data_IF_398408053151
#
_entry.id   IF_398408053151
#
_cell.length_a   1.000
_cell.length_b   1.000
_cell.length_c   1.000
_cell.angle_alpha   90.00
_cell.angle_beta   90.00
_cell.angle_gamma   90.00
#
_symmetry.space_group_name_H-M   'P 1'
#
loop_
_entity.id
_entity.type
_entity.pdbx_description
1 polymer ?
#
# COMPACT_ATOMS: atom_id res chain seq x y z
N UNK A 1 -1.28 -2.51 -74.95
CA UNK A 1 -1.00 -3.65 -73.64
C UNK A 1 -0.41 -2.92 -72.72
N UNK A 2 -1.57 -2.63 -71.01
CA UNK A 2 -1.01 -2.19 -70.11
C UNK A 2 0.82 -2.58 -69.62
N UNK A 3 1.17 -2.04 -68.93
CA UNK A 3 1.78 -2.12 -68.02
C UNK A 3 1.58 -1.45 -66.88
N UNK A 4 0.48 -1.47 -65.73
CA UNK A 4 0.57 -1.27 -64.78
C UNK A 4 1.80 -1.20 -63.51
N UNK A 5 1.66 -0.20 -63.02
CA UNK A 5 2.78 0.01 -62.05
C UNK A 5 2.26 -1.05 -60.69
N UNK A 6 2.90 -2.28 -60.23
CA UNK A 6 2.46 -2.31 -58.90
C UNK A 6 2.88 -1.58 -57.70
N UNK A 7 1.66 -1.46 -57.52
CA UNK A 7 1.68 -0.65 -55.88
C UNK A 7 2.38 -1.67 -55.04
N UNK A 8 3.96 -1.03 -54.39
CA UNK A 8 4.88 -1.34 -53.53
C UNK A 8 3.58 -1.84 -52.49
N UNK A 9 3.29 -2.81 -51.92
CA UNK A 9 2.74 -3.19 -50.57
C UNK A 9 3.51 -2.51 -49.36
N UNK A 10 3.55 -1.55 -48.97
CA UNK A 10 3.86 -0.93 -47.95
C UNK A 10 4.16 -2.09 -46.60
N UNK A 11 4.51 -3.19 -46.27
CA UNK A 11 4.54 -3.91 -45.49
C UNK A 11 4.76 -2.60 -43.80
N UNK A 12 3.28 -2.18 -43.61
CA UNK A 12 3.00 -1.66 -42.49
C UNK A 12 3.81 -2.51 -41.02
N UNK A 13 4.95 -2.53 -40.23
CA UNK A 13 5.09 -3.09 -39.43
C UNK A 13 4.44 -3.05 -38.08
N UNK A 14 3.36 -1.84 -38.21
CA UNK A 14 2.24 -1.16 -36.91
C UNK A 14 1.53 -1.43 -37.52
N UNK A 15 0.70 -3.14 -36.69
CA UNK A 15 -0.31 -3.12 -36.53
C UNK A 15 -1.81 -2.39 -35.79
N UNK A 16 -1.38 -1.45 -35.13
CA UNK A 16 -1.51 -0.46 -34.09
C UNK A 16 -1.39 1.01 -34.30
N UNK A 17 -0.56 0.86 -35.66
CA UNK A 17 -1.25 2.88 -36.16
C UNK A 17 -2.54 3.77 -35.87
N UNK A 18 -3.31 2.57 -36.18
CA UNK A 18 -5.31 3.35 -35.92
C UNK A 18 -5.65 2.91 -34.55
N UNK A 19 -4.81 2.79 -33.74
CA UNK A 19 -5.39 2.51 -32.42
C UNK A 19 -5.43 3.51 -31.06
N UNK A 20 -6.57 3.81 -30.71
CA UNK A 20 -6.66 5.04 -29.95
C UNK A 20 -7.23 4.54 -28.50
N UNK A 21 -6.30 4.80 -27.74
CA UNK A 21 -6.47 3.97 -26.10
C UNK A 21 -7.78 5.16 -25.53
N UNK A 22 -8.51 4.24 -25.33
CA UNK A 22 -10.25 4.72 -24.49
C UNK A 22 -9.54 5.35 -22.83
N UNK A 23 -10.90 6.87 -22.84
CA UNK A 23 -10.33 7.64 -22.27
C UNK A 23 -10.35 7.22 -20.49
N UNK A 24 -10.59 6.23 -20.33
CA UNK A 24 -11.28 5.22 -19.00
C UNK A 24 -9.58 4.63 -18.54
N UNK A 25 -8.92 4.38 -19.75
CA UNK A 25 -7.28 3.56 -19.60
C UNK A 25 -6.49 4.35 -19.17
N UNK A 26 -6.55 6.25 -19.42
CA UNK A 26 -5.54 7.02 -18.61
C UNK A 26 -5.87 7.00 -16.78
N UNK A 27 -7.20 6.86 -16.92
CA UNK A 27 -7.97 6.95 -15.35
C UNK A 27 -6.96 5.34 -14.21
N UNK A 28 -6.99 4.55 -15.18
CA UNK A 28 -6.68 3.18 -14.60
C UNK A 28 -4.90 3.32 -14.73
N UNK A 29 -4.35 4.59 -15.06
CA UNK A 29 -2.92 4.74 -14.97
C UNK A 29 -1.86 3.65 -15.79
N UNK A 30 -2.89 2.96 -17.07
CA UNK A 30 -2.10 1.89 -17.64
C UNK A 30 -1.63 2.80 -18.80
N UNK A 31 -0.88 3.43 -19.08
CA UNK A 31 -0.03 4.24 -19.90
C UNK A 31 0.63 3.58 -21.40
N UNK A 32 0.27 2.02 -21.17
CA UNK A 32 0.90 1.09 -22.19
C UNK A 32 0.08 -0.51 -22.48
N UNK A 33 -1.05 -0.21 -22.93
CA UNK A 33 -1.98 -1.19 -23.43
C UNK A 33 -1.20 -2.63 -24.20
N UNK A 34 -1.56 -3.85 -23.63
CA UNK A 34 -0.68 -4.72 -24.07
C UNK A 34 -1.82 -5.12 -25.42
N UNK A 35 -1.54 -5.07 -26.81
CA UNK A 35 -3.10 -5.67 -27.69
C UNK A 35 -2.49 -6.89 -28.33
N UNK A 36 -3.57 -7.82 -28.20
CA UNK A 36 -3.07 -9.07 -28.29
C UNK A 36 -4.68 -9.71 -29.00
N UNK A 37 -4.88 -10.57 -30.09
CA UNK A 37 -5.41 -10.41 -31.03
C UNK A 37 -6.55 -10.04 -31.34
N UNK A 38 -6.81 -8.43 -31.48
CA UNK A 38 -7.78 -7.30 -31.10
C UNK A 38 -8.32 -7.13 -30.14
N UNK A 39 -7.60 -8.05 -29.05
CA UNK A 39 -8.47 -7.52 -27.50
C UNK A 39 -7.54 -6.41 -26.81
N UNK A 40 -7.82 -5.63 -26.10
CA UNK A 40 -6.94 -4.73 -25.36
C UNK A 40 -6.55 -4.99 -24.06
N UNK A 41 -5.48 -5.80 -23.63
CA UNK A 41 -5.10 -5.99 -22.56
C UNK A 41 -4.21 -4.83 -21.39
N UNK A 42 -5.30 -4.25 -20.64
CA UNK A 42 -4.68 -3.28 -19.40
C UNK A 42 -4.11 -4.18 -18.20
N UNK A 43 -2.71 -3.38 -17.98
CA UNK A 43 -1.91 -4.04 -17.01
C UNK A 43 -2.60 -3.44 -15.52
N UNK A 44 -2.66 -4.43 -14.59
CA UNK A 44 -3.60 -4.03 -13.55
C UNK A 44 -2.16 -3.80 -12.79
N UNK A 45 -2.01 -2.58 -12.38
CA UNK A 45 -1.00 -2.50 -11.59
C UNK A 45 -1.63 -2.29 -9.98
N UNK A 46 -2.58 -2.24 -9.65
CA UNK A 46 -3.38 -2.08 -8.29
C UNK A 46 -2.49 -2.84 -7.52
N UNK A 47 -1.92 -2.39 -6.60
CA UNK A 47 -1.17 -3.09 -5.21
C UNK A 47 -2.06 -2.89 -4.09
N UNK A 48 -1.37 -3.61 -3.12
CA UNK A 48 -2.18 -3.25 -1.63
C UNK A 48 -0.77 -3.22 -1.27
N UNK A 49 -0.69 -1.94 -0.15
CA UNK A 49 0.12 -1.65 0.17
C UNK A 49 0.02 -1.25 1.73
N UNK A 50 0.94 -1.72 2.54
CA UNK A 50 0.50 -1.42 4.16
C UNK A 50 1.67 -0.75 5.16
N UNK A 51 1.24 0.10 5.79
CA UNK A 51 1.92 1.14 6.59
C UNK A 51 1.49 1.49 8.07
N UNK A 52 2.54 1.32 8.80
CA UNK A 52 2.37 1.87 10.16
C UNK A 52 3.00 3.19 10.26
N UNK A 53 1.71 4.10 10.55
CA UNK A 53 1.58 5.47 10.21
C UNK A 53 1.50 6.28 11.59
N UNK A 54 2.13 7.60 11.42
CA UNK A 54 1.77 8.44 12.59
C UNK A 54 1.46 9.57 12.31
N UNK A 55 0.42 10.14 12.60
CA UNK A 55 0.26 11.58 12.42
C UNK A 55 -0.22 12.03 13.71
N UNK A 56 0.64 14.20 13.94
CA UNK A 56 0.64 14.44 14.95
C UNK A 56 -0.82 15.09 15.64
N UNK A 57 -0.85 14.84 16.86
CA UNK A 57 -2.18 14.98 16.83
C UNK A 57 -1.85 16.43 18.03
N UNK A 58 -2.95 16.83 18.03
CA UNK A 58 -3.38 18.00 17.93
C UNK A 58 -3.58 18.76 19.61
N UNK A 59 -3.11 18.00 20.50
CA UNK A 59 -3.76 17.68 21.88
C UNK A 59 -2.90 19.14 22.44
N UNK A 60 -2.16 19.54 22.07
CA UNK A 60 -2.17 21.46 22.41
C UNK A 60 -2.49 22.30 21.27
N UNK A 61 -3.64 23.02 21.44
CA UNK A 61 -4.00 24.43 20.57
C UNK A 61 -2.66 25.20 21.22
N UNK A 62 -1.59 25.13 20.63
CA UNK A 62 -0.84 26.54 20.70
C UNK A 62 -1.07 26.92 18.93
N UNK A 63 -2.28 27.23 18.82
CA UNK A 63 -2.51 27.93 17.47
C UNK A 63 -0.88 29.15 17.11
N UNK A 64 -0.42 28.78 15.43
CA UNK A 64 0.26 29.06 15.25
C UNK A 64 0.32 30.62 15.14
N UNK A 65 1.54 31.41 15.98
CA UNK A 65 1.50 32.90 15.39
C UNK A 65 2.70 33.68 15.29
N UNK A 66 2.79 33.80 13.55
CA UNK A 66 3.81 34.02 13.05
C UNK A 66 4.72 35.12 13.69
N UNK A 67 4.12 35.87 14.93
CA UNK A 67 4.97 36.78 15.51
C UNK A 67 5.80 36.51 16.80
N UNK A 68 5.36 35.24 16.93
CA UNK A 68 5.94 34.58 18.63
C UNK A 68 6.86 33.29 18.20
N UNK A 69 7.94 33.50 17.97
CA UNK A 69 8.95 32.43 18.17
C UNK A 69 7.96 30.93 19.07
N UNK A 70 8.09 31.07 20.26
CA UNK A 70 7.68 29.74 20.32
C UNK A 70 6.79 29.06 20.40
N UNK A 71 5.73 29.76 19.25
CA UNK A 71 4.54 28.73 18.94
C UNK A 71 5.38 28.46 17.12
N UNK A 72 6.86 28.72 17.39
CA UNK A 72 6.75 27.36 16.18
C UNK A 72 6.92 25.84 16.18
N UNK A 73 6.47 25.36 15.35
CA UNK A 73 6.60 23.77 15.87
C UNK A 73 6.62 22.78 14.95
N UNK A 74 7.45 21.83 14.82
CA UNK A 74 8.01 21.07 13.42
C UNK A 74 6.41 20.14 13.48
N UNK A 75 5.46 20.17 12.91
CA UNK A 75 4.77 18.50 12.40
C UNK A 75 5.32 17.67 11.44
N UNK A 76 5.48 16.32 12.18
CA UNK A 76 6.08 15.27 11.43
C UNK A 76 4.73 14.26 11.12
N UNK A 77 4.38 13.91 10.01
CA UNK A 77 3.65 12.73 9.72
C UNK A 77 4.90 11.60 8.90
N UNK A 78 4.51 10.61 9.63
CA UNK A 78 5.35 9.06 9.05
C UNK A 78 4.16 8.15 8.58
N UNK A 79 4.59 7.85 7.51
CA UNK A 79 4.36 6.30 6.49
C UNK A 79 5.29 5.29 6.45
N UNK A 80 5.50 4.49 7.35
CA UNK A 80 6.52 3.56 7.20
C UNK A 80 5.84 2.08 6.29
N UNK A 81 6.60 1.80 5.40
CA UNK A 81 5.97 0.59 4.53
C UNK A 81 6.15 -0.36 5.38
N UNK A 82 5.27 -1.39 6.01
CA UNK A 82 5.19 -2.58 6.30
C UNK A 82 4.63 -3.67 5.45
N UNK A 83 5.27 -5.28 6.18
CA UNK A 83 4.69 -6.69 5.46
C UNK A 83 3.25 -6.73 6.23
N UNK A 84 2.72 -7.44 5.10
CA UNK A 84 1.55 -8.16 5.74
C UNK A 84 1.57 -8.49 7.37
N UNK A 85 2.27 -9.61 7.16
CA UNK A 85 2.27 -10.63 8.59
C UNK A 85 2.21 -9.18 10.30
N UNK A 86 2.98 -8.27 9.79
CA UNK A 86 3.37 -7.28 11.30
C UNK A 86 1.93 -6.64 10.54
N UNK A 87 1.29 -6.17 9.94
CA UNK A 87 -0.34 -5.73 9.74
C UNK A 87 -0.83 -6.48 10.42
N UNK A 88 -0.94 -7.34 10.39
CA UNK A 88 -2.28 -8.87 10.78
C UNK A 88 -1.96 -9.22 12.05
N UNK A 89 -0.28 -9.34 12.52
CA UNK A 89 -0.13 -9.12 14.15
C UNK A 89 -0.70 -7.82 14.47
N UNK A 90 -0.79 -6.03 13.91
CA UNK A 90 -1.45 -5.25 14.33
C UNK A 90 -2.53 -5.37 14.86
N UNK A 91 -3.02 -5.48 13.34
CA UNK A 91 -4.79 -5.94 13.73
C UNK A 91 -5.29 -6.92 14.85
N UNK A 92 -4.82 -8.05 15.43
CA UNK A 92 -5.06 -9.28 16.29
C UNK A 92 -4.50 -8.23 17.45
N UNK A 93 -3.28 -7.35 17.89
CA UNK A 93 -3.20 -6.38 18.89
C UNK A 93 -4.13 -5.45 19.11
N UNK A 94 -4.91 -4.60 18.43
CA UNK A 94 -6.02 -3.51 18.31
C UNK A 94 -7.20 -4.35 18.68
N UNK A 95 -7.34 -5.79 18.25
CA UNK A 95 -8.47 -6.40 18.46
C UNK A 95 -8.53 -6.87 20.06
N UNK A 96 -7.64 -7.32 20.46
CA UNK A 96 -7.35 -7.87 22.24
C UNK A 96 -7.43 -6.32 22.97
N UNK A 97 -6.69 -5.06 22.12
CA UNK A 97 -6.58 -3.68 22.69
C UNK A 97 -8.66 -3.77 23.09
N UNK A 98 -8.97 -3.70 22.26
CA UNK A 98 -10.68 -2.91 22.38
C UNK A 98 -11.55 -3.99 23.22
N UNK A 99 -10.76 -5.13 23.51
CA UNK A 99 -11.46 -6.36 24.24
C UNK A 99 -12.43 -7.30 23.67
N UNK A 100 -12.16 -7.05 22.12
CA UNK A 100 -12.87 -7.98 21.09
C UNK A 100 -12.58 -9.36 21.21
N UNK A 101 -11.39 -10.01 21.59
CA UNK A 101 -10.69 -11.05 21.18
C UNK A 101 -9.64 -11.62 22.98
N UNK A 102 -9.99 -12.16 23.53
CA UNK A 102 -9.36 -12.35 24.95
C UNK A 102 -7.44 -12.72 24.36
N UNK A 103 -6.90 -12.08 25.12
CA UNK A 103 -5.41 -12.52 25.08
C UNK A 103 -5.31 -13.67 25.94
N UNK A 104 -4.49 -14.42 25.36
CA UNK A 104 -3.76 -15.80 25.58
C UNK A 104 -2.74 -15.71 25.73
N UNK A 105 -1.89 -15.58 26.31
CA UNK A 105 -0.38 -16.49 26.36
C UNK A 105 0.24 -17.43 25.47
N UNK A 106 -0.62 -18.39 25.52
CA UNK A 106 -0.33 -20.11 24.84
C UNK A 106 -0.97 -20.09 23.52
N UNK A 107 -1.56 -18.56 23.02
CA UNK A 107 -1.46 -18.86 21.87
C UNK A 107 -0.45 -17.99 21.13
N UNK A 108 0.06 -19.07 19.98
CA UNK A 108 1.38 -18.25 18.72
C UNK A 108 0.75 -17.22 18.20
N UNK A 109 1.87 -15.79 18.40
CA UNK A 109 1.17 -14.48 17.29
C UNK A 109 2.32 -14.47 16.35
N UNK A 110 3.43 -15.13 16.90
CA UNK A 110 4.60 -15.41 15.57
C UNK A 110 5.72 -16.10 15.68
N UNK A 111 6.14 -16.67 14.13
CA UNK A 111 7.00 -17.70 14.12
C UNK A 111 8.21 -17.76 14.93
N UNK A 112 8.91 -16.62 14.73
CA UNK A 112 10.10 -16.63 15.44
C UNK A 112 9.61 -16.80 16.60
N UNK A 113 10.12 -17.01 17.54
CA UNK A 113 10.34 -17.88 18.76
C UNK A 113 10.52 -16.22 19.86
N UNK A 114 11.56 -15.30 19.62
CA UNK A 114 11.75 -14.49 20.29
C UNK A 114 11.14 -13.34 20.36
N UNK A 115 10.67 -12.92 19.05
CA UNK A 115 9.49 -12.32 18.41
C UNK A 115 7.99 -12.71 19.65
N UNK A 116 7.90 -13.83 19.29
CA UNK A 116 6.64 -14.32 19.92
C UNK A 116 6.67 -13.69 21.12
N UNK A 117 7.79 -14.18 22.03
CA UNK A 117 7.73 -13.77 23.41
C UNK A 117 7.92 -12.30 23.75
N UNK A 118 8.49 -11.68 22.92
CA UNK A 118 8.45 -10.11 23.10
C UNK A 118 7.62 -9.45 23.11
N UNK A 119 6.48 -9.78 21.57
CA UNK A 119 4.73 -9.57 21.82
C UNK A 119 4.17 -9.83 23.05
N UNK A 120 4.44 -10.82 23.40
CA UNK A 120 3.39 -11.02 24.51
C UNK A 120 3.72 -10.49 26.11
N UNK A 121 5.05 -10.36 26.02
CA UNK A 121 5.84 -9.80 27.02
C UNK A 121 5.15 -8.31 26.92
N UNK A 122 5.74 -7.65 25.99
CA UNK A 122 4.69 -6.21 25.88
C UNK A 122 3.64 -5.99 26.30
N UNK A 123 2.50 -6.82 25.67
CA UNK A 123 1.19 -7.08 25.88
C UNK A 123 0.60 -7.45 27.27
N UNK A 124 1.50 -8.43 27.89
CA UNK A 124 1.47 -8.80 28.99
C UNK A 124 1.57 -7.73 30.62
N UNK A 125 2.37 -6.80 30.22
CA UNK A 125 2.47 -5.66 31.18
C UNK A 125 2.03 -4.43 30.78
N UNK A 126 1.65 -3.82 31.98
CA UNK A 126 1.10 -2.41 31.70
C UNK A 126 2.15 -1.15 31.90
N UNK A 127 2.66 -1.18 30.03
CA UNK A 127 3.48 0.17 29.49
C UNK A 127 2.74 1.39 30.01
N UNK A 128 3.70 2.54 30.42
CA UNK A 128 2.85 4.00 30.41
C UNK A 128 3.67 4.30 29.21
N UNK A 129 3.15 4.59 28.39
CA UNK A 129 3.88 5.38 27.09
C UNK A 129 2.96 6.63 26.60
N UNK A 130 3.60 7.92 26.86
CA UNK A 130 3.04 9.22 26.75
C UNK A 130 3.02 9.09 25.07
N UNK A 131 2.38 10.00 24.12
CA UNK A 131 2.95 10.82 23.12
C UNK A 131 2.13 11.54 22.22
N UNK A 132 2.70 12.67 21.67
CA UNK A 132 2.14 13.72 20.85
C UNK A 132 1.53 13.37 19.44
N UNK A 133 1.60 12.06 19.49
CA UNK A 133 1.26 11.98 17.65
C UNK A 133 0.21 10.31 18.05
N UNK A 134 -0.80 10.43 17.19
CA UNK A 134 -1.99 9.35 16.61
C UNK A 134 -0.98 7.96 15.92
N UNK A 135 -0.95 7.18 16.27
CA UNK A 135 -0.52 5.96 15.29
C UNK A 135 -1.42 5.48 14.79
N UNK A 136 -1.29 4.56 13.96
CA UNK A 136 -2.45 4.01 12.85
C UNK A 136 -1.73 2.48 12.21
N UNK A 137 -2.87 1.75 11.81
CA UNK A 137 -2.19 0.63 10.79
C UNK A 137 -3.45 1.50 9.45
N UNK A 138 -2.14 1.86 8.21
CA UNK A 138 -3.17 2.26 7.38
C UNK A 138 -2.43 1.19 5.90
N UNK A 139 -4.08 0.65 5.41
CA UNK A 139 -3.52 -0.03 3.95
C UNK A 139 -4.06 0.57 2.73
N UNK A 140 -3.50 0.31 1.51
CA UNK A 140 -4.29 1.36 0.61
C UNK A 140 -3.87 0.62 -0.63
N UNK A 141 -4.75 0.88 -1.36
CA UNK A 141 -4.86 -0.22 -2.78
C UNK A 141 -4.85 1.28 -3.66
N UNK A 142 -3.80 0.94 -4.72
CA UNK A 142 -3.36 1.73 -6.04
C UNK A 142 -2.41 1.46 -7.05
N UNK A 143 -2.57 2.02 -7.63
CA UNK A 143 -1.95 1.49 -9.45
C UNK A 143 -0.34 1.86 -9.62
N UNK A 144 0.50 1.83 -8.89
CA UNK A 144 1.94 2.57 -8.23
C UNK A 144 1.69 3.94 -9.04
N UNK A 145 0.30 4.41 -9.24
CA UNK A 145 0.57 6.42 -8.94
C UNK A 145 0.01 6.69 -7.20
N UNK A 146 1.18 7.02 -6.93
CA UNK A 146 1.38 7.39 -5.40
C UNK A 146 0.15 8.88 -5.07
N UNK A 147 0.14 9.33 -6.00
CA UNK A 147 -1.06 10.54 -5.88
C UNK A 147 -1.97 10.34 -5.15
N UNK A 148 -2.94 9.22 -5.78
CA UNK A 148 -4.64 9.06 -5.39
C UNK A 148 -4.81 7.45 -5.35
N UNK A 149 -5.01 7.15 -4.21
CA UNK A 149 -4.98 5.94 -4.01
C UNK A 149 -6.72 5.53 -4.31
N UNK A 150 -6.84 4.32 -4.83
CA UNK A 150 -8.21 3.99 -5.36
C UNK A 150 -8.79 3.40 -3.91
N UNK A 151 -8.17 3.12 -3.27
CA UNK A 151 -9.14 2.89 -1.95
C UNK A 151 -7.67 3.30 -0.78
N UNK A 152 -8.45 3.98 0.45
CA UNK A 152 -7.56 4.01 1.50
C UNK A 152 -8.13 3.80 2.72
N UNK A 153 -8.01 2.94 3.52
CA UNK A 153 -8.28 2.93 4.66
C UNK A 153 -7.46 3.03 6.00
N UNK A 154 -7.45 3.56 7.18
CA UNK A 154 -6.87 3.98 8.36
C UNK A 154 -7.39 3.35 10.20
N UNK A 155 -6.74 2.78 10.50
CA UNK A 155 -7.12 2.22 11.57
C UNK A 155 -6.13 3.21 13.11
N UNK A 156 -6.38 3.50 13.55
CA UNK A 156 -5.81 3.81 14.81
C UNK A 156 -5.73 3.20 15.94
N UNK A 157 -4.40 2.79 16.51
CA UNK A 157 -3.88 2.20 17.19
C UNK A 157 -3.35 2.77 18.83
N UNK A 158 -2.86 1.95 19.41
CA UNK A 158 -2.40 2.24 21.05
C UNK A 158 -0.85 2.59 20.68
N UNK A 159 -0.15 3.55 21.43
CA UNK A 159 0.97 3.25 21.21
C UNK A 159 2.08 2.22 21.20
N UNK A 160 1.95 1.49 21.95
CA UNK A 160 1.74 0.19 22.56
C UNK A 160 2.43 -0.74 21.00
N UNK A 161 0.64 -0.87 20.39
CA UNK A 161 0.72 -1.78 19.45
C UNK A 161 1.76 -1.00 18.24
N UNK A 162 1.85 0.31 18.12
CA UNK A 162 2.69 1.18 17.38
C UNK A 162 4.32 0.26 17.71
N UNK A 163 5.18 0.15 18.85
CA UNK A 163 6.14 0.04 19.01
C UNK A 163 6.44 -1.28 18.77
N UNK A 164 4.98 -2.28 19.10
CA UNK A 164 5.57 -3.51 18.98
C UNK A 164 5.75 -3.42 17.06
N UNK A 165 5.09 -3.34 16.73
CA UNK A 165 5.04 -3.02 15.09
C UNK A 165 6.25 -2.62 14.26
N UNK A 166 6.80 -1.57 15.09
CA UNK A 166 7.48 -0.77 14.20
C UNK A 166 9.11 -1.85 14.51
N UNK A 167 9.31 -2.51 16.03
CA UNK A 167 10.33 -3.02 16.54
C UNK A 167 10.39 -4.75 15.35
N UNK A 168 9.01 -5.01 15.15
CA UNK A 168 8.85 -6.21 14.32
C UNK A 168 9.40 -5.76 13.00
N UNK A 169 8.95 -4.94 12.27
CA UNK A 169 9.08 -4.12 11.25
C UNK A 169 10.64 -3.77 10.92
N UNK A 170 11.65 -3.71 12.15
CA UNK A 170 12.36 -3.45 11.89
C UNK A 170 13.91 -4.92 12.32
N UNK A 171 13.52 -5.54 12.50
CA UNK A 171 13.89 -7.16 12.77
C UNK A 171 13.52 -7.83 12.33
N UNK A 172 12.42 -8.27 11.52
CA UNK A 172 11.77 -9.22 11.38
C UNK A 172 11.17 -9.59 9.99
N UNK A 173 11.15 -8.23 9.19
CA UNK A 173 10.34 -8.03 7.79
C UNK A 173 11.42 -8.16 6.71
N UNK A 174 10.93 -8.46 5.64
CA UNK A 174 11.69 -8.35 4.72
C UNK A 174 12.38 -7.09 4.75
N UNK A 175 13.86 -7.56 3.75
CA UNK A 175 14.77 -6.63 3.76
C UNK A 175 14.44 -5.62 2.74
N UNK A 176 13.95 -5.67 1.28
CA UNK A 176 13.37 -4.51 0.72
C UNK A 176 12.40 -3.50 1.69
N UNK A 177 11.64 -3.47 2.39
CA UNK A 177 10.92 -3.01 3.16
C UNK A 177 11.55 -2.20 4.15
N UNK A 178 12.77 -2.42 4.34
CA UNK A 178 13.71 -1.48 5.33
C UNK A 178 13.92 0.13 4.50
N UNK A 179 14.02 0.17 3.11
CA UNK A 179 14.34 1.37 2.68
C UNK A 179 12.81 1.92 2.35
N UNK A 180 13.05 3.46 2.50
CA UNK A 180 12.26 4.20 2.37
C UNK A 180 11.43 4.27 0.72
N UNK A 181 11.78 3.42 0.04
CA UNK A 181 11.30 3.22 -1.13
C UNK A 181 9.88 1.98 -1.23
N UNK A 182 8.70 2.87 -1.74
CA UNK A 182 7.83 2.34 -1.60
C UNK A 182 7.04 2.09 -2.75
N UNK A 183 8.42 1.65 -3.70
CA UNK A 183 7.97 0.60 -4.81
C UNK A 183 8.12 -0.45 -4.89
N UNK A 184 8.62 -0.66 -3.65
CA UNK A 184 8.81 -2.87 -3.15
C UNK A 184 7.53 -3.12 -3.10
N UNK A 185 7.58 -4.25 -3.96
CA UNK A 185 5.95 -5.48 -4.37
C UNK A 185 6.09 -6.42 -3.66
N UNK A 186 5.95 -6.41 -2.31
CA UNK A 186 5.90 -7.69 -1.57
C UNK A 186 4.96 -9.13 -2.43
N UNK A 187 4.93 -9.99 -2.49
CA UNK A 187 5.02 -11.17 -2.88
C UNK A 187 3.75 -11.84 -2.16
N UNK A 188 2.74 -11.45 -1.79
CA UNK A 188 1.55 -11.56 -1.35
C UNK A 188 0.68 -11.87 -2.32
N UNK A 189 -0.32 -12.97 -1.27
CA UNK A 189 -1.65 -13.38 -2.42
C UNK A 189 -2.25 -12.51 -2.83
N UNK A 190 -2.75 -11.30 -2.11
CA UNK A 190 -3.42 -10.40 -2.37
C UNK A 190 -2.92 -9.57 -3.58
N UNK A 191 -1.90 -8.89 -3.84
CA UNK A 191 -1.33 -8.85 -4.81
C UNK A 191 -1.32 -9.59 -6.32
N UNK A 192 -1.01 -10.78 -6.07
CA UNK A 192 -1.17 -11.75 -7.13
C UNK A 192 -2.37 -11.32 -7.53
N UNK A 193 -3.71 -11.56 -6.73
CA UNK A 193 -4.72 -11.60 -6.86
C UNK A 193 -5.30 -10.48 -7.83
N UNK A 194 -4.36 -9.13 -7.20
CA UNK A 194 -5.01 -7.98 -7.62
C UNK A 194 -4.36 -7.38 -9.14
N UNK A 195 -3.12 -8.27 -9.05
CA UNK A 195 -2.57 -8.46 -10.32
C UNK A 195 -3.39 -9.01 -11.98
N UNK A 196 -3.96 -10.06 -11.14
CA UNK A 196 -4.69 -10.96 -12.26
C UNK A 196 -5.89 -10.02 -12.52
N UNK A 197 -6.53 -9.27 -11.79
CA UNK A 197 -7.71 -8.92 -11.93
C UNK A 197 -7.56 -8.40 -13.16
N UNK A 198 -7.55 -8.66 -14.21
CA UNK A 198 -7.45 -8.07 -16.04
C UNK A 198 -8.61 -7.73 -16.43
N UNK A 199 -9.00 -6.53 -16.66
CA UNK A 199 -10.16 -6.11 -17.36
C UNK A 199 -9.86 -6.08 -18.56
N UNK A 200 -10.85 -7.26 -19.33
CA UNK A 200 -10.83 -7.06 -20.75
C UNK A 200 -11.48 -6.03 -21.44
N UNK A 201 -11.63 -5.53 -21.98
CA UNK A 201 -12.53 -4.69 -23.17
C UNK A 201 -12.70 -5.63 -24.49
N UNK A 202 -13.96 -6.34 -24.68
CA UNK A 202 -14.14 -6.55 -25.77
C UNK A 202 -14.30 -5.45 -26.73
N UNK A 203 -14.27 -5.20 -27.80
CA UNK A 203 -14.43 -4.41 -28.79
C UNK A 203 -16.03 -4.61 -29.60
N UNK A 204 -17.24 -4.21 -28.79
CA UNK A 204 -18.08 -4.22 -30.09
C UNK A 204 -18.13 -4.59 -31.36
N UNK A 205 -18.03 -5.80 -31.84
CA UNK A 205 -18.12 -6.29 -33.50
C UNK A 205 -19.25 -5.55 -33.72
N UNK A 206 -19.08 -4.14 -34.86
CA UNK A 206 -20.48 -3.89 -35.23
C UNK A 206 -20.10 -4.26 -36.87
#
# INVERSE_FOLDING_TARGET
MKKKRKNKYKCSCDRFEDFTVPPCAKFLGSVSPLVKDGKIVYRNYNRLYLFLSYNYSRFKTEQYNPLNPLTFNTKTNGNLQIDLYCFIIGLYINEVEKGNIKFDRNVKIHDNKYADQFIKKVMGNNYDLDSSFIPSLTYVISNSSAVIPFYTGVIDISITNFYIILMLSRFNTDYGLLFSDNAYITNDFINRTLANIYVEFNTCNN
#
